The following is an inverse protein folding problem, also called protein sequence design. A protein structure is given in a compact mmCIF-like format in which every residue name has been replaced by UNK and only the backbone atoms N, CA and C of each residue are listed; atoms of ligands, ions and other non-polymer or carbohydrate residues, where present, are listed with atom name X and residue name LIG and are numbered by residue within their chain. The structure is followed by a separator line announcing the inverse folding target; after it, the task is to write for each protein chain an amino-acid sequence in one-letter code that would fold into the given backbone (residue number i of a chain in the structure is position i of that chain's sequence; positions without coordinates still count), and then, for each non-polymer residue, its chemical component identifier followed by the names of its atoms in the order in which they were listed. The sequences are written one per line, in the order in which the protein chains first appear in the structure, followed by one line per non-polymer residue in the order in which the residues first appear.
data_IF_607699776955
#
_entry.id   IF_607699776955
#
_cell.length_a   1.000
_cell.length_b   1.000
_cell.length_c   1.000
_cell.angle_alpha   90.00
_cell.angle_beta   90.00
_cell.angle_gamma   90.00
#
_symmetry.space_group_name_H-M   'P 1'
#
loop_
_entity.id
_entity.type
_entity.pdbx_description
1 polymer ?
#
# COMPACT_ATOMS: atom_id res chain seq x y z
N UNK A 1 -1.28 3.26 11.76
CA UNK A 1 -0.79 2.32 10.68
C UNK A 1 1.10 2.35 10.80
N UNK A 2 2.02 1.49 11.24
CA UNK A 2 2.93 1.89 11.02
C UNK A 2 4.30 1.77 9.91
N UNK A 3 4.53 2.65 9.65
CA UNK A 3 5.21 2.52 8.27
C UNK A 3 5.99 1.38 8.12
N UNK A 4 6.11 0.82 6.73
CA UNK A 4 7.05 -0.03 6.31
C UNK A 4 9.00 0.26 6.53
N UNK A 5 9.33 -0.36 7.57
CA UNK A 5 10.68 -0.40 7.06
C UNK A 5 11.52 -0.88 5.47
N UNK A 6 12.99 -0.51 5.97
CA UNK A 6 13.17 -0.38 4.14
C UNK A 6 13.03 -1.71 3.21
N UNK A 7 12.77 -2.75 3.83
CA UNK A 7 13.23 -4.15 2.88
C UNK A 7 11.67 -4.45 2.66
N UNK A 8 11.12 -4.31 3.74
CA UNK A 8 9.36 -4.85 3.49
C UNK A 8 8.83 -3.52 2.02
N UNK A 9 9.27 -2.31 2.52
CA UNK A 9 8.78 -1.26 1.29
C UNK A 9 9.48 -1.63 0.06
N UNK A 10 10.69 -2.01 -0.12
CA UNK A 10 11.16 -2.60 -1.12
C UNK A 10 11.07 -3.82 -2.26
N UNK A 11 10.02 -4.69 -1.13
CA UNK A 11 9.55 -6.01 -1.49
C UNK A 11 8.44 -5.77 -2.02
N UNK A 12 7.64 -4.76 -0.99
CA UNK A 12 6.13 -4.07 -1.56
C UNK A 12 6.08 -3.75 -3.14
N UNK A 13 7.07 -3.03 -3.36
CA UNK A 13 7.50 -2.09 -4.48
C UNK A 13 7.59 -3.25 -5.32
N UNK A 14 8.19 -4.35 -5.52
CA UNK A 14 8.36 -4.96 -6.18
C UNK A 14 6.70 -6.16 -6.77
N UNK A 15 6.65 -6.44 -5.78
CA UNK A 15 5.14 -7.19 -5.64
C UNK A 15 4.27 -6.33 -6.38
N UNK A 16 4.10 -5.15 -6.13
CA UNK A 16 3.01 -4.00 -6.89
C UNK A 16 3.40 -4.14 -8.10
N UNK A 17 4.78 -3.84 -8.43
CA UNK A 17 5.30 -3.61 -9.97
C UNK A 17 4.78 -4.54 -10.85
N UNK A 18 5.63 -5.97 -10.50
CA UNK A 18 5.22 -7.39 -10.64
C UNK A 18 3.32 -7.65 -11.57
N UNK A 19 3.47 -8.03 -13.05
CA UNK A 19 2.42 -7.84 -13.31
C UNK A 19 1.55 -9.54 -13.15
N UNK A 20 2.14 -10.11 -12.99
CA UNK A 20 1.85 -11.70 -12.13
C UNK A 20 2.33 -11.69 -10.63
N UNK A 21 1.61 -12.51 -10.12
CA UNK A 21 2.14 -13.21 -8.63
C UNK A 21 3.78 -13.89 -8.86
N UNK A 22 4.20 -13.73 -7.88
CA UNK A 22 5.75 -13.82 -8.23
C UNK A 22 6.38 -14.42 -6.67
N UNK A 23 6.96 -15.63 -7.68
CA UNK A 23 8.28 -15.98 -5.98
C UNK A 23 8.94 -15.19 -5.67
N UNK A 24 9.48 -15.87 -4.21
CA UNK A 24 10.53 -15.21 -3.15
C UNK A 24 12.09 -14.94 -4.00
N UNK A 25 12.45 -15.92 -4.51
CA UNK A 25 13.40 -16.21 -5.45
C UNK A 25 13.13 -15.23 -6.86
N UNK A 26 12.33 -14.41 -7.33
CA UNK A 26 12.02 -13.60 -8.00
C UNK A 26 12.11 -12.20 -7.17
N UNK A 27 11.58 -12.40 -6.72
CA UNK A 27 11.38 -10.82 -5.54
C UNK A 27 12.90 -10.80 -5.42
N UNK A 28 13.42 -11.40 -4.91
CA UNK A 28 15.04 -11.43 -4.41
C UNK A 28 15.97 -10.92 -5.57
N UNK A 29 15.75 -11.31 -6.73
CA UNK A 29 16.63 -11.13 -8.20
C UNK A 29 15.61 -9.74 -8.21
N UNK A 30 15.09 -9.02 -7.96
CA UNK A 30 14.42 -7.67 -8.59
C UNK A 30 15.08 -7.08 -7.49
N UNK A 31 14.99 -6.92 -6.40
CA UNK A 31 15.69 -5.86 -5.20
C UNK A 31 16.81 -5.41 -5.16
N UNK A 32 17.44 -4.72 -5.25
CA UNK A 32 18.50 -3.51 -5.49
C UNK A 32 19.42 -4.69 -4.69
N UNK A 33 20.79 -4.79 -5.37
CA UNK A 33 21.93 -5.38 -5.10
C UNK A 33 23.14 -4.72 -4.41
N UNK A 34 22.68 -3.32 -3.88
CA UNK A 34 22.83 -2.63 -2.61
C UNK A 34 22.32 -2.25 -1.43
N UNK A 35 22.47 -2.60 0.09
CA UNK A 35 23.05 -3.90 0.08
C UNK A 35 22.46 -5.19 -0.59
N UNK A 36 23.39 -6.23 -0.79
CA UNK A 36 22.47 -7.52 -0.93
C UNK A 36 21.77 -8.50 0.27
N UNK A 37 20.54 -8.70 -0.31
CA UNK A 37 20.10 -9.22 0.92
C UNK A 37 20.17 -10.84 0.67
N UNK A 38 20.21 -11.71 1.95
CA UNK A 38 19.82 -12.87 1.90
C UNK A 38 18.48 -13.52 1.66
N UNK A 39 18.82 -14.69 0.94
CA UNK A 39 17.26 -15.19 0.67
C UNK A 39 16.22 -15.24 1.62
N UNK A 40 17.33 -16.03 2.72
CA UNK A 40 16.37 -16.27 3.85
C UNK A 40 16.02 -14.72 4.60
N UNK A 41 16.80 -13.83 4.54
CA UNK A 41 16.33 -12.35 4.96
C UNK A 41 14.73 -12.04 4.25
N UNK A 42 14.81 -12.65 2.56
CA UNK A 42 13.99 -11.85 1.92
C UNK A 42 12.60 -12.77 2.43
N UNK A 43 13.00 -13.89 2.83
CA UNK A 43 11.93 -14.98 2.49
C UNK A 43 11.19 -14.91 4.32
N UNK A 44 12.24 -14.16 5.65
CA UNK A 44 11.03 -13.92 6.94
C UNK A 44 10.20 -12.42 6.36
N UNK A 45 11.00 -11.30 5.65
CA UNK A 45 10.24 -10.40 5.75
C UNK A 45 8.79 -10.75 4.95
N UNK A 46 9.03 -11.33 3.52
CA UNK A 46 8.05 -12.02 3.05
C UNK A 46 7.23 -12.52 3.75
N UNK A 47 7.01 -13.40 4.97
CA UNK A 47 6.21 -14.35 5.66
C UNK A 47 5.80 -12.95 6.29
N UNK A 48 6.34 -11.99 6.63
CA UNK A 48 5.77 -11.27 8.12
C UNK A 48 4.72 -10.44 6.95
N UNK A 49 4.80 -10.07 5.97
CA UNK A 49 3.79 -9.01 4.74
C UNK A 49 2.64 -10.34 4.61
N UNK A 50 3.07 -11.39 4.44
CA UNK A 50 1.87 -12.00 4.20
C UNK A 50 0.97 -12.22 5.55
N UNK A 51 1.32 -12.54 6.77
CA UNK A 51 0.56 -12.60 8.11
C UNK A 51 0.01 -11.24 8.14
N UNK A 52 0.65 -10.47 8.22
CA UNK A 52 -0.08 -8.76 8.04
C UNK A 52 -1.02 -8.62 7.02
N UNK A 53 -1.82 -9.47 5.97
CA UNK A 53 -2.02 -9.06 5.20
C UNK A 53 -2.26 -8.42 4.04
N UNK A 54 -0.78 -7.88 4.03
CA UNK A 54 -0.57 -7.38 2.30
C UNK A 54 -0.32 -8.25 1.54
N UNK A 55 0.25 -9.01 1.61
CA UNK A 55 0.34 -10.53 0.30
C UNK A 55 -0.65 -12.01 0.57
N UNK A 56 -1.12 -11.83 -0.30
CA UNK A 56 -1.46 -13.12 -0.47
C UNK A 56 -0.57 -14.24 -1.34
N UNK A 57 -0.92 -15.33 -1.46
CA UNK A 57 0.08 -16.20 -2.07
C UNK A 57 -0.89 -17.21 -2.17
N UNK A 58 -0.37 -18.22 -3.68
CA UNK A 58 -0.97 -19.53 -4.01
C UNK A 58 0.12 -20.20 -4.48
N UNK A 59 -0.28 -21.53 -4.10
CA UNK A 59 0.46 -22.86 -4.24
C UNK A 59 1.23 -22.54 -6.01
N UNK A 60 2.46 -22.91 -6.22
CA UNK A 60 2.05 -23.02 -7.76
C UNK A 60 3.80 -24.35 -7.27
N UNK A 61 3.71 -25.48 -7.78
CA UNK A 61 4.28 -26.26 -7.75
C UNK A 61 5.23 -26.74 -5.93
N UNK A 62 6.05 -26.72 -6.04
CA UNK A 62 6.87 -26.83 -4.59
C UNK A 62 7.12 -25.39 -3.78
N UNK A 63 6.82 -24.02 -4.40
CA UNK A 63 6.93 -22.93 -4.72
C UNK A 63 5.51 -21.90 -4.33
N UNK A 64 5.31 -20.50 -3.42
CA UNK A 64 4.48 -20.03 -3.40
C UNK A 64 4.69 -19.04 -3.95
N UNK A 65 3.83 -18.45 -4.93
CA UNK A 65 3.60 -17.61 -5.86
C UNK A 65 2.63 -16.30 -5.16
N UNK A 66 3.16 -14.77 -4.82
CA UNK A 66 2.34 -13.47 -3.95
C UNK A 66 2.47 -12.80 -5.07
N UNK A 67 1.10 -12.06 -4.11
CA UNK A 67 0.46 -11.09 -4.99
C UNK A 67 -0.14 -10.30 -4.10
N UNK A 68 -0.18 -9.00 -4.34
CA UNK A 68 -0.69 -7.99 -3.57
C UNK A 68 -2.13 -7.94 -3.06
N UNK A 69 -2.06 -7.94 -1.70
CA UNK A 69 -3.50 -8.00 -1.11
C UNK A 69 -4.08 -6.71 -0.88
N UNK A 70 -3.58 -5.92 -1.02
CA UNK A 70 -3.37 -4.14 -0.40
C UNK A 70 -3.09 -3.56 -1.59
N UNK A 71 -3.50 -2.82 -2.14
CA UNK A 71 -3.11 -1.53 -3.05
C UNK A 71 -1.48 -0.56 -2.24
N UNK A 72 -0.52 -0.17 -3.50
CA UNK A 72 0.16 1.24 -3.19
C UNK A 72 -0.68 2.43 -2.61
N UNK A 73 -2.25 2.53 -2.84
CA UNK A 73 -3.29 3.50 -2.65
C UNK A 73 -3.65 3.47 -1.43
N UNK A 74 -3.84 2.13 -1.12
CA UNK A 74 -3.96 1.81 0.85
C UNK A 74 -3.15 1.92 1.54
N UNK A 75 -1.93 1.40 1.19
CA UNK A 75 -0.77 1.72 1.93
C UNK A 75 -0.85 2.91 2.45
N UNK A 76 -0.35 4.68 1.14
CA UNK A 76 -0.73 5.70 1.38
C UNK A 76 -1.83 6.26 1.84
N UNK A 77 -2.67 5.94 2.00
CA UNK A 77 -4.06 6.47 2.68
C UNK A 77 -4.17 6.33 4.05
N UNK A 78 -3.65 4.87 4.11
CA UNK A 78 -3.68 4.57 5.57
C UNK A 78 -2.79 5.44 6.32
N UNK A 79 -1.64 5.71 6.00
CA UNK A 79 -0.43 6.09 6.87
C UNK A 79 -1.38 7.98 6.84
N UNK A 80 -1.63 8.49 5.59
CA UNK A 80 -2.69 9.61 6.04
C UNK A 80 -3.63 9.69 6.92
N UNK A 81 -4.20 8.22 6.73
CA UNK A 81 -5.55 8.76 7.72
C UNK A 81 -4.98 8.11 9.44
N UNK A 82 -3.99 7.46 9.57
CA UNK A 82 -2.88 7.75 10.69
C UNK A 82 -2.46 8.84 11.07
N UNK A 83 -1.88 9.64 10.27
CA UNK A 83 -1.53 10.90 10.78
C UNK A 83 -2.73 11.98 11.31
N UNK A 84 -3.75 11.59 10.21
CA UNK A 84 -4.98 11.98 11.07
C UNK A 84 -5.02 12.10 12.39
N UNK A 85 -5.41 11.12 13.23
CA UNK A 85 -5.34 10.76 14.48
C UNK A 85 -4.32 11.02 15.62
N UNK A 86 -3.34 11.87 14.85
CA UNK A 86 -2.57 12.68 15.76
C UNK A 86 -2.95 14.15 16.13
N UNK A 87 -4.14 14.49 15.59
CA UNK A 87 -4.26 16.10 15.95
C UNK A 87 -5.76 16.24 16.04
N UNK A 88 -6.15 17.00 17.08
CA UNK A 88 -7.19 17.29 17.41
C UNK A 88 -8.48 18.44 16.19
N UNK A 89 -7.25 18.76 15.38
CA UNK A 89 -8.24 19.36 14.22
C UNK A 89 -7.84 19.13 12.84
N UNK A 90 -9.04 17.99 12.19
CA UNK A 90 -8.79 17.08 11.48
C UNK A 90 -9.36 17.90 10.25
N UNK A 91 -10.09 18.68 10.55
CA UNK A 91 -10.79 19.72 9.25
C UNK A 91 -9.75 20.54 8.67
N UNK A 92 -8.37 21.43 10.25
CA UNK A 92 -7.60 21.92 9.23
C UNK A 92 -6.70 21.58 9.08
N UNK A 93 -6.21 20.04 9.04
CA UNK A 93 -5.28 19.39 8.36
C UNK A 93 -5.29 19.30 7.03
N UNK A 94 -7.25 18.75 6.97
CA UNK A 94 -7.20 18.41 5.72
C UNK A 94 -7.28 19.71 4.52
N UNK A 95 -7.79 20.78 5.25
CA UNK A 95 -7.65 22.26 4.38
C UNK A 95 -6.31 22.46 4.41
N UNK A 96 -5.25 22.32 4.78
CA UNK A 96 -3.87 22.85 4.72
C UNK A 96 -3.34 21.83 3.11
N UNK A 97 -3.55 20.20 3.58
CA UNK A 97 -3.14 19.53 2.64
C UNK A 97 -3.38 19.64 1.21
N UNK A 98 -5.56 20.47 1.42
CA UNK A 98 -5.89 20.56 0.27
C UNK A 98 -4.90 21.89 -0.51
N UNK A 99 -4.51 22.49 0.41
CA UNK A 99 -3.86 23.62 -0.30
C UNK A 99 -2.62 23.75 -0.98
N UNK A 100 -1.83 22.17 -1.15
CA UNK A 100 -0.78 21.81 -1.73
C UNK A 100 -1.33 20.95 -2.93
N UNK A 101 -2.44 21.35 -3.50
CA UNK A 101 -2.57 20.69 -4.56
C UNK A 101 -2.85 20.83 -5.80
N UNK A 102 -2.71 20.95 -6.71
CA UNK A 102 -2.76 21.55 -8.10
C UNK A 102 -4.02 21.20 -8.72
N UNK A 103 -4.43 21.88 -9.88
CA UNK A 103 -5.53 21.99 -10.49
C UNK A 103 -6.42 20.79 -10.55
N UNK A 104 -5.61 19.76 -11.42
CA UNK A 104 -6.18 18.94 -11.52
C UNK A 104 -6.24 17.78 -10.25
N UNK A 105 -5.48 17.54 -9.07
CA UNK A 105 -6.09 17.10 -8.07
C UNK A 105 -7.20 17.46 -7.06
N UNK A 106 -7.22 18.94 -7.44
CA UNK A 106 -8.20 19.26 -7.01
C UNK A 106 -9.68 18.65 -7.41
N UNK A 107 -9.46 18.68 -8.92
CA UNK A 107 -10.37 18.27 -9.34
C UNK A 107 -11.17 16.98 -9.11
N UNK A 108 -10.10 15.97 -9.06
CA UNK A 108 -10.24 14.94 -8.91
C UNK A 108 -10.65 14.10 -7.05
N UNK A 109 -10.20 15.38 -6.74
CA UNK A 109 -10.43 15.20 -5.19
C UNK A 109 -11.79 15.56 -5.38
N UNK A 110 -12.58 16.75 -6.24
CA UNK A 110 -13.99 16.98 -5.79
C UNK A 110 -15.06 16.06 -6.38
N UNK A 111 -14.78 15.59 -7.47
CA UNK A 111 -15.37 14.22 -7.69
C UNK A 111 -15.34 12.93 -6.84
N UNK A 112 -14.67 13.00 -6.59
CA UNK A 112 -14.64 12.09 -5.34
C UNK A 112 -15.13 12.18 -3.90
N UNK A 113 -14.97 13.66 -3.62
CA UNK A 113 -16.36 13.53 -2.64
C UNK A 113 -17.49 14.14 -2.90
N UNK A 114 -17.55 14.54 -4.08
CA UNK A 114 -19.48 13.90 -5.15
C UNK A 114 -19.58 12.82 -4.92
N UNK A 115 -19.12 12.17 -5.35
CA UNK A 115 -19.03 10.88 -5.05
C UNK A 115 -19.26 9.84 -3.84
N UNK A 116 -18.77 10.10 -2.88
CA UNK A 116 -18.86 9.79 -1.38
C UNK A 116 -20.18 10.75 -0.79
N UNK A 117 -20.41 11.63 -1.19
CA UNK A 117 -21.55 12.55 -0.59
C UNK A 117 -22.97 11.46 -1.03
N UNK A 118 -22.65 11.68 -2.57
CA UNK A 118 -24.41 10.82 -3.13
C UNK A 118 -24.30 9.54 -2.67
N UNK A 119 -23.14 8.63 -2.03
CA UNK A 119 -23.16 7.16 -1.51
C UNK A 119 -23.71 7.37 0.05
N UNK A 120 -23.93 8.24 0.68
CA UNK A 120 -24.08 8.39 1.85
C UNK A 120 -25.65 9.39 1.73
N UNK A 121 -25.96 9.62 1.13
CA UNK A 121 -27.42 10.04 1.11
C UNK A 121 -28.51 9.16 0.17
N UNK A 122 -27.98 8.11 -0.48
CA UNK A 122 -28.92 6.86 -0.69
C UNK A 122 -29.41 6.26 0.30
N UNK A 123 -31.09 6.03 0.32
CA UNK A 123 -31.09 5.55 1.41
C UNK A 123 -30.77 3.50 1.42
N UNK A 124 -30.61 3.22 2.43
CA UNK A 124 -29.92 1.78 2.57
C UNK A 124 -31.31 0.92 1.78
N UNK A 125 -30.86 -0.17 1.00
CA UNK A 125 -31.70 -0.76 0.38
C UNK A 125 -32.82 -2.05 1.92
#
# INVERSE_FOLDING_TARGET
MRPFGELEAAIMEVVWSAPEPITIREIKDQLPQQPERAYTTVQTVVDILYRKGWLGRARDGKAHRYAPSRSRDDYTAGLLGEALTTTTDRTGALLRLVGTMDAAEVAALRAALDAATADRRSPAP
#
